data_IF_201699477077
#
_entry.id   IF_201699477077
#
_cell.length_a   1.000
_cell.length_b   1.000
_cell.length_c   1.000
_cell.angle_alpha   90.00
_cell.angle_beta   90.00
_cell.angle_gamma   90.00
#
_symmetry.space_group_name_H-M   'P 1'
#
loop_
_entity.id
_entity.type
_entity.pdbx_description
1 polymer ?
#
# COMPACT_ATOMS: atom_id res chain seq x y z
N UNK A 1 -5.39 13.21 10.55
CA UNK A 1 -6.03 14.24 9.89
C UNK A 1 -7.32 13.98 9.80
N UNK A 2 -8.58 13.72 10.07
CA UNK A 2 -9.66 13.09 9.77
C UNK A 2 -10.37 14.77 8.14
N UNK A 3 -10.92 14.58 7.24
CA UNK A 3 -11.38 14.59 6.27
C UNK A 3 -10.63 15.81 5.18
N UNK A 4 -9.21 15.40 5.37
CA UNK A 4 -8.33 15.44 3.99
C UNK A 4 -8.59 14.33 3.03
N UNK A 5 -9.11 14.31 1.64
CA UNK A 5 -8.97 13.44 0.23
C UNK A 5 -7.99 13.49 -0.13
N UNK A 6 -7.58 12.38 -0.41
CA UNK A 6 -6.31 12.44 -0.90
C UNK A 6 -6.39 11.30 -2.04
N UNK A 7 -5.76 11.29 -3.10
CA UNK A 7 -6.10 9.99 -4.49
C UNK A 7 -5.73 8.69 -3.54
N UNK A 8 -4.79 8.30 -2.23
CA UNK A 8 -4.49 7.45 -1.68
C UNK A 8 -5.70 7.04 -0.87
N UNK A 9 -6.71 8.10 -0.62
CA UNK A 9 -7.82 7.70 -0.21
C UNK A 9 -9.04 6.82 -1.25
N UNK A 10 -8.74 7.25 -2.22
CA UNK A 10 -9.74 6.48 -3.71
C UNK A 10 -9.70 5.17 -4.12
N UNK A 11 -8.04 5.41 -3.88
CA UNK A 11 -7.67 3.57 -4.17
C UNK A 11 -7.75 2.68 -2.69
N UNK A 12 -8.18 3.15 -1.53
CA UNK A 12 -8.15 2.67 -1.09
C UNK A 12 -10.18 2.37 -1.07
N UNK A 13 -10.69 2.61 -1.27
CA UNK A 13 -12.35 2.77 -1.54
C UNK A 13 -12.55 2.29 -2.68
N UNK A 14 -11.97 2.19 -3.66
CA UNK A 14 -11.70 1.31 -5.04
C UNK A 14 -10.73 -0.11 -4.21
N UNK A 15 -10.31 -0.31 -3.73
CA UNK A 15 -9.91 -1.83 -3.05
C UNK A 15 -11.39 -2.60 -2.38
N UNK A 16 -12.14 -1.75 -1.38
CA UNK A 16 -12.72 -1.89 -0.39
C UNK A 16 -14.13 -2.50 -1.09
N UNK A 17 -14.31 -1.77 -2.25
CA UNK A 17 -15.68 -1.95 -2.91
C UNK A 17 -15.17 -3.44 -3.98
N UNK A 18 -14.27 -3.48 -4.59
CA UNK A 18 -13.74 -4.59 -5.73
C UNK A 18 -13.74 -5.68 -4.50
N UNK A 19 -13.04 -5.84 -3.55
CA UNK A 19 -13.38 -6.85 -2.15
C UNK A 19 -14.47 -7.04 -1.92
N UNK A 20 -15.39 -6.10 -1.43
CA UNK A 20 -17.05 -6.11 -1.00
C UNK A 20 -17.45 -7.13 -2.18
N UNK A 21 -17.29 -6.62 -3.43
CA UNK A 21 -17.92 -7.19 -4.94
C UNK A 21 -17.22 -8.81 -5.13
N UNK A 22 -16.27 -9.00 -4.99
CA UNK A 22 -15.68 -10.37 -4.96
C UNK A 22 -16.10 -11.24 -3.62
N UNK A 23 -16.71 -10.73 -2.74
CA UNK A 23 -17.03 -11.72 -1.89
C UNK A 23 -18.53 -12.26 -1.58
N UNK A 24 -19.52 -11.00 -2.32
CA UNK A 24 -20.72 -11.32 -2.68
C UNK A 24 -21.10 -11.72 -4.13
N UNK A 25 -20.12 -12.09 -5.20
CA UNK A 25 -20.44 -12.41 -6.57
C UNK A 25 -19.66 -13.58 -6.83
N UNK A 26 -18.63 -14.14 -6.44
CA UNK A 26 -17.59 -15.12 -6.08
C UNK A 26 -18.05 -16.26 -5.41
N UNK A 27 -18.52 -17.17 -6.16
CA UNK A 27 -18.19 -19.16 -4.92
C UNK A 27 -16.83 -20.07 -5.40
N UNK A 28 -16.51 -19.50 -6.62
CA UNK A 28 -15.41 -20.80 -6.59
C UNK A 28 -14.03 -19.81 -6.59
N UNK A 29 -13.39 -21.13 -5.97
CA UNK A 29 -12.09 -20.22 -5.58
C UNK A 29 -11.02 -20.33 -6.38
N UNK A 30 -10.90 -20.83 -7.72
CA UNK A 30 -10.13 -20.07 -9.18
C UNK A 30 -10.78 -18.67 -9.43
N UNK A 31 -12.09 -18.98 -9.13
CA UNK A 31 -12.46 -16.93 -9.44
C UNK A 31 -11.83 -16.26 -8.82
N UNK A 32 -11.64 -16.49 -7.37
CA UNK A 32 -11.06 -15.47 -6.29
C UNK A 32 -9.69 -15.19 -7.09
N UNK A 33 -8.80 -16.49 -7.42
CA UNK A 33 -7.32 -16.03 -7.53
C UNK A 33 -6.82 -15.86 -8.76
N UNK A 34 -8.40 -15.61 -10.23
CA UNK A 34 -7.94 -14.68 -11.23
C UNK A 34 -8.03 -13.11 -10.81
N UNK A 35 -9.67 -13.14 -9.65
CA UNK A 35 -10.32 -12.07 -9.75
C UNK A 35 -7.98 -11.15 -8.98
N UNK A 36 -7.74 -11.44 -7.97
CA UNK A 36 -7.17 -11.46 -6.90
C UNK A 36 -5.77 -10.64 -7.71
N UNK A 37 -5.48 -11.72 -9.05
CA UNK A 37 -4.16 -11.14 -9.79
C UNK A 37 -5.26 -9.69 -10.82
N UNK A 38 -6.30 -9.41 -11.29
CA UNK A 38 -6.46 -8.67 -12.30
C UNK A 38 -7.03 -7.44 -11.47
N UNK A 39 -7.50 -7.76 -10.21
CA UNK A 39 -7.73 -6.36 -10.11
C UNK A 39 -6.56 -5.14 -9.08
N UNK A 40 -5.73 -5.70 -8.97
CA UNK A 40 -4.58 -4.21 -9.29
C UNK A 40 -4.45 -3.53 -10.83
N UNK A 41 -4.45 -4.66 -11.81
CA UNK A 41 -4.82 -3.67 -13.07
C UNK A 41 -5.96 -2.99 -13.28
N UNK A 42 -6.94 -3.36 -12.56
CA UNK A 42 -8.53 -2.67 -12.52
C UNK A 42 -8.23 -1.65 -11.97
N UNK A 43 -8.09 -1.64 -11.01
CA UNK A 43 -7.76 -0.08 -9.94
C UNK A 43 -7.01 0.61 -10.64
N UNK A 44 -5.87 0.21 -10.51
CA UNK A 44 -4.42 0.83 -11.88
C UNK A 44 -4.34 0.84 -12.73
N UNK A 45 -4.88 1.33 -13.80
CA UNK A 45 -5.32 1.27 -15.49
C UNK A 45 -3.75 1.81 -15.69
N UNK A 46 -4.16 1.44 -17.32
CA UNK A 46 -3.13 2.13 -18.02
C UNK A 46 -1.76 2.25 -17.83
N UNK A 47 -0.69 2.87 -18.11
CA UNK A 47 0.77 2.32 -18.41
C UNK A 47 1.61 3.53 -17.53
N UNK A 48 0.89 4.99 -17.33
CA UNK A 48 1.33 5.82 -16.49
C UNK A 48 1.26 5.95 -14.69
N UNK A 49 2.49 6.16 -14.37
CA UNK A 49 2.53 6.13 -12.92
C UNK A 49 1.89 7.66 -13.00
N UNK A 50 0.66 7.30 -11.15
CA UNK A 50 0.21 8.45 -11.23
C UNK A 50 1.33 8.87 -9.12
N UNK A 51 1.14 8.24 -8.35
CA UNK A 51 1.30 8.52 -7.02
C UNK A 51 2.65 7.78 -6.41
N UNK A 52 3.26 6.94 -7.25
CA UNK A 52 4.92 6.34 -6.82
C UNK A 52 5.72 6.23 -8.18
N UNK A 53 6.54 6.10 -7.95
CA UNK A 53 7.70 6.26 -8.83
C UNK A 53 7.39 5.01 -10.25
N UNK A 54 7.05 4.42 -10.09
CA UNK A 54 6.68 3.34 -10.80
C UNK A 54 5.07 2.70 -10.70
N UNK A 55 4.33 2.35 -12.05
CA UNK A 55 3.15 1.67 -11.97
C UNK A 55 2.84 0.95 -11.31
N UNK A 56 4.49 -0.31 -11.57
CA UNK A 56 4.96 -1.81 -10.96
C UNK A 56 4.61 -1.80 -9.31
N UNK A 57 5.09 -0.71 -9.07
CA UNK A 57 5.35 -0.21 -7.24
C UNK A 57 3.65 0.37 -7.30
N UNK A 58 2.64 1.02 -7.46
CA UNK A 58 1.11 1.15 -7.39
C UNK A 58 0.81 -0.44 -7.41
N UNK A 59 0.54 -0.80 -8.36
CA UNK A 59 -0.33 -2.27 -8.38
C UNK A 59 0.36 -3.21 -7.62
N UNK A 60 1.60 -3.26 -6.55
CA UNK A 60 2.25 -4.32 -5.97
C UNK A 60 1.61 -3.90 -4.34
N UNK A 61 1.67 -2.30 -4.22
CA UNK A 61 0.98 -2.19 -3.47
C UNK A 61 -0.58 -1.99 -3.38
N UNK A 62 -1.57 -1.81 -4.12
CA UNK A 62 -2.81 -2.62 -4.25
C UNK A 62 -2.61 -3.79 -3.92
N UNK A 63 -1.82 -4.53 -4.76
CA UNK A 63 -1.85 -6.40 -4.56
C UNK A 63 -1.71 -6.47 -2.96
N UNK A 64 -1.00 -5.88 -2.24
CA UNK A 64 -1.04 -6.36 -0.66
C UNK A 64 -2.47 -5.50 0.27
N UNK A 65 -2.68 -4.35 -0.16
CA UNK A 65 -3.98 -3.85 0.09
C UNK A 65 -5.70 -4.43 -0.41
N UNK A 66 -4.97 -5.67 -1.26
CA UNK A 66 -6.41 -6.48 -1.47
C UNK A 66 -6.58 -7.50 -0.45
N UNK A 67 -4.88 -8.22 -0.45
CA UNK A 67 -4.63 -9.07 0.63
C UNK A 67 -5.15 -8.75 1.83
N UNK A 68 -4.66 -7.57 2.35
CA UNK A 68 -5.35 -6.95 3.85
C UNK A 68 -6.78 -6.62 3.96
N UNK A 69 -7.01 -6.80 3.07
CA UNK A 69 -9.18 -5.97 2.74
C UNK A 69 -9.45 -7.17 3.09
N UNK A 70 -8.55 -8.54 2.41
CA UNK A 70 -9.37 -9.92 2.40
C UNK A 70 -8.80 -10.51 4.10
N UNK A 71 -8.10 -9.88 4.72
CA UNK A 71 -7.89 -10.30 5.63
C UNK A 71 -6.60 -11.33 6.38
N UNK A 72 -5.43 -11.35 5.18
CA UNK A 72 -4.58 -11.95 4.73
C UNK A 72 -3.61 -11.20 5.47
N UNK A 73 -1.97 -11.89 5.72
CA UNK A 73 -0.96 -11.15 6.30
C UNK A 73 -0.41 -10.62 5.15
N UNK A 74 0.53 -9.98 5.06
CA UNK A 74 1.33 -9.21 4.26
C UNK A 74 2.61 -10.30 3.56
N UNK A 75 2.64 -10.43 2.07
CA UNK A 75 3.89 -11.01 1.73
C UNK A 75 5.19 -10.84 2.65
N UNK A 76 5.82 -11.78 2.71
CA UNK A 76 7.26 -11.48 3.09
C UNK A 76 8.21 -11.33 1.64
N UNK A 77 8.96 -10.08 2.28
CA UNK A 77 10.02 -9.04 1.08
C UNK A 77 11.15 -10.05 0.72
N UNK A 78 11.16 -11.08 1.46
CA UNK A 78 12.61 -11.60 1.38
C UNK A 78 11.70 -13.12 0.50
N UNK A 79 11.43 -13.33 0.11
CA UNK A 79 10.67 -15.04 -0.40
C UNK A 79 9.71 -14.43 -1.64
N UNK A 80 9.57 -14.45 -2.57
CA UNK A 80 8.69 -14.82 -3.47
C UNK A 80 7.62 -15.64 -3.22
N UNK A 81 6.65 -14.94 -2.77
CA UNK A 81 5.41 -15.60 -2.52
C UNK A 81 3.89 -14.47 -3.34
N UNK A 82 3.33 -15.98 -3.72
CA UNK A 82 2.14 -15.48 -4.64
C UNK A 82 0.90 -14.04 -3.46
N UNK A 83 0.53 -13.60 -4.56
CA UNK A 83 -0.57 -12.91 -3.97
C UNK A 83 -1.68 -13.77 -3.38
N UNK A 84 -2.44 -14.66 -4.17
CA UNK A 84 -3.06 -15.37 -3.90
C UNK A 84 -2.75 -16.71 -2.63
N UNK A 85 -1.45 -16.61 -2.12
CA UNK A 85 -1.19 -17.12 -1.02
C UNK A 85 -2.01 -17.44 0.07
N UNK A 86 -2.60 -18.57 0.55
CA UNK A 86 -3.39 -18.71 1.75
C UNK A 86 -4.69 -18.24 1.72
N UNK A 87 -5.11 -18.15 0.53
CA UNK A 87 -6.77 -17.92 -0.06
C UNK A 87 -7.63 -19.10 0.35
N UNK A 88 -7.16 -20.00 0.49
CA UNK A 88 -7.96 -21.44 0.73
C UNK A 88 -8.66 -21.11 2.27
N UNK A 89 -7.28 -20.48 2.98
CA UNK A 89 -7.95 -19.98 4.58
C UNK A 89 -8.87 -18.63 4.88
N UNK A 90 -8.59 -18.08 3.78
CA UNK A 90 -9.43 -16.75 3.53
C UNK A 90 -10.88 -16.50 3.61
N UNK A 91 -11.64 -17.74 2.81
CA UNK A 91 -12.63 -17.77 2.67
C UNK A 91 -13.68 -19.17 3.81
N UNK A 92 -12.93 -19.19 4.46
CA UNK A 92 -13.52 -19.72 6.00
C UNK A 92 -14.48 -18.48 6.94
N UNK A 93 -15.64 -18.98 6.90
CA UNK A 93 -16.40 -18.19 7.46
C UNK A 93 -16.08 -17.51 8.99
N UNK A 94 -15.21 -18.38 9.93
CA UNK A 94 -14.75 -18.31 10.97
C UNK A 94 -13.11 -17.79 10.92
N UNK A 95 -13.15 -16.10 10.78
CA UNK A 95 -11.72 -15.75 10.73
C UNK A 95 -11.71 -15.75 12.34
N UNK A 96 -10.51 -15.90 12.54
CA UNK A 96 -9.29 -15.00 13.76
C UNK A 96 -8.81 -14.08 13.69
N UNK A 97 -9.07 -12.86 14.22
CA UNK A 97 -8.35 -11.66 13.95
C UNK A 97 -7.03 -11.83 15.27
N UNK A 98 -6.45 -12.10 14.38
CA UNK A 98 -5.03 -12.39 15.36
C UNK A 98 -4.14 -11.13 15.60
N UNK A 99 -3.73 -10.26 16.12
CA UNK A 99 -2.94 -9.26 16.93
C UNK A 99 -1.87 -9.27 16.10
N UNK A 100 -0.67 -8.38 15.72
CA UNK A 100 -1.23 -7.02 15.49
C UNK A 100 -2.45 -6.71 14.62
N UNK A 101 -3.32 -6.14 14.59
CA UNK A 101 -4.66 -5.89 14.07
C UNK A 101 -4.57 -4.50 12.69
N UNK A 102 -3.05 -4.16 13.11
CA UNK A 102 -2.18 -2.81 12.46
C UNK A 102 -1.00 -3.39 11.63
N UNK A 103 -1.25 -3.23 10.39
CA UNK A 103 -0.03 -3.81 9.06
C UNK A 103 0.22 -2.59 8.35
N UNK A 104 1.44 -3.00 7.63
CA UNK A 104 2.35 -1.41 7.42
C UNK A 104 3.14 -2.00 6.30
N UNK A 105 2.64 -1.54 5.07
CA UNK A 105 3.06 -2.37 3.77
C UNK A 105 4.37 -1.21 3.67
N UNK A 106 5.70 -1.72 4.17
CA UNK A 106 7.33 -1.06 4.17
C UNK A 106 7.23 -0.44 2.73
N UNK A 107 7.07 -0.95 1.71
CA UNK A 107 7.50 -0.69 0.18
C UNK A 107 5.90 0.70 -0.14
N UNK A 108 5.23 0.74 0.53
CA UNK A 108 4.33 1.60 0.21
C UNK A 108 4.88 2.78 0.75
N UNK A 109 5.83 2.81 1.77
CA UNK A 109 6.53 4.18 2.45
C UNK A 109 6.97 5.21 1.28
N UNK A 110 6.85 6.64 1.70
CA UNK A 110 7.77 7.34 0.67
C UNK A 110 8.70 7.61 0.93
N UNK A 111 9.37 7.22 2.29
CA UNK A 111 10.49 8.03 2.96
C UNK A 111 10.21 9.19 3.63
N UNK A 112 10.81 9.30 4.92
CA UNK A 112 10.78 11.08 5.13
C UNK A 112 11.86 11.83 4.11
N UNK A 113 11.73 13.06 3.89
CA UNK A 113 12.67 13.51 3.26
C UNK A 113 13.54 13.88 3.85
N UNK A 114 14.89 13.64 3.32
CA UNK A 114 15.71 13.80 4.38
C UNK A 114 16.16 15.18 4.71
N UNK A 115 16.29 15.35 5.89
CA UNK A 115 16.48 17.09 6.90
C UNK A 115 18.09 17.42 6.04
N UNK A 116 17.69 18.15 4.82
CA UNK A 116 18.92 19.16 4.51
C UNK A 116 18.83 20.03 5.02
N UNK A 117 19.47 20.71 5.94
CA UNK A 117 19.89 22.14 6.40
C UNK A 117 20.35 23.04 5.21
N UNK A 118 20.15 23.78 4.96
CA UNK A 118 20.99 24.29 3.71
C UNK A 118 21.24 25.95 4.40
N UNK A 119 22.35 26.47 3.98
CA UNK A 119 22.35 27.82 3.96
C UNK A 119 21.91 28.52 3.11
N UNK A 120 21.11 29.57 3.15
CA UNK A 120 20.11 30.20 2.29
C UNK A 120 21.38 31.50 1.99
N UNK A 121 21.04 32.33 0.49
CA UNK A 121 21.63 33.73 0.69
C UNK A 121 21.66 34.81 1.64
N UNK A 122 20.23 34.38 2.67
CA UNK A 122 19.98 35.43 3.94
C UNK A 122 21.38 35.46 5.12
N UNK A 123 21.97 34.23 5.10
CA UNK A 123 23.07 34.33 5.86
C UNK A 123 23.70 35.43 5.91
N UNK A 124 23.96 35.94 7.42
CA UNK A 124 24.74 36.62 7.66
C UNK A 124 26.06 36.47 7.75
N UNK A 125 26.70 35.51 7.75
CA UNK A 125 28.25 35.45 7.72
C UNK A 125 29.12 35.22 9.14
N UNK A 126 28.02 35.26 10.12
CA UNK A 126 28.98 35.61 11.16
C UNK A 126 29.35 34.71 11.98
N UNK A 127 31.05 35.49 12.53
CA UNK A 127 32.16 34.21 13.39
C UNK A 127 31.80 33.31 14.04
N UNK A 128 30.89 33.35 14.82
CA UNK A 128 30.43 32.66 15.86
C UNK A 128 30.19 31.33 15.12
N UNK A 129 29.02 31.27 13.98
CA UNK A 129 29.41 30.31 13.11
C UNK A 129 28.30 28.98 13.93
N UNK A 130 27.21 29.17 15.08
CA UNK A 130 26.65 28.57 16.06
C UNK A 130 25.64 27.53 15.04
N UNK A 131 25.24 27.85 13.83
CA UNK A 131 25.14 26.45 12.83
C UNK A 131 25.95 25.57 12.39
N UNK A 132 26.93 25.68 12.56
CA UNK A 132 28.00 24.19 12.35
C UNK A 132 28.57 23.57 13.29
N UNK A 133 27.93 23.99 14.59
CA UNK A 133 28.10 23.30 15.52
C UNK A 133 26.58 21.98 15.67
N UNK A 134 26.16 22.22 15.20
CA UNK A 134 24.85 21.33 15.39
C UNK A 134 24.49 20.24 13.83
#
# INVERSE_FOLDING_TARGET
MRGIYTPVTDIRRKVFTEVARMAYEVNELSDYEKLMRELPFKIIPGEEKSLRSSIFLERAIVSERIRLAMGFSLRPLDESVPATEGLEHGIIADKYYEPPLINVIKFACNGCPEKVIKVTEMCQGCLAHPCQEV
#
